data_IF_479058245765
#
_entry.id   IF_479058245765
#
_cell.length_a   1.000
_cell.length_b   1.000
_cell.length_c   1.000
_cell.angle_alpha   90.00
_cell.angle_beta   90.00
_cell.angle_gamma   90.00
#
_symmetry.space_group_name_H-M   'P 1'
#
loop_
_entity.id
_entity.type
_entity.pdbx_description
1 polymer ?
#
# COMPACT_ATOMS: atom_id res chain seq x y z
N UNK A 1 34.47 7.57 -30.34
CA UNK A 1 33.31 8.65 -30.82
C UNK A 1 32.05 7.76 -31.77
N UNK A 2 32.57 6.58 -32.36
CA UNK A 2 31.41 6.24 -32.91
C UNK A 2 30.78 5.20 -31.86
N UNK A 3 31.16 4.34 -30.80
CA UNK A 3 30.57 3.52 -30.03
C UNK A 3 29.85 4.26 -28.40
N UNK A 4 30.47 5.85 -28.12
CA UNK A 4 29.88 6.57 -27.73
C UNK A 4 29.00 7.01 -27.84
N UNK A 5 28.79 7.55 -29.32
CA UNK A 5 27.38 7.98 -30.49
C UNK A 5 26.06 6.66 -30.04
N UNK A 6 26.58 5.50 -30.33
CA UNK A 6 25.74 4.74 -30.20
C UNK A 6 25.06 4.54 -28.29
N UNK A 7 26.15 4.33 -27.92
CA UNK A 7 25.73 4.21 -25.83
C UNK A 7 24.65 5.54 -25.77
N UNK A 8 24.89 6.92 -26.71
CA UNK A 8 24.28 7.67 -26.34
C UNK A 8 22.76 7.78 -27.00
N UNK A 9 22.91 7.39 -27.97
CA UNK A 9 21.50 6.84 -29.21
C UNK A 9 20.81 5.94 -28.21
N UNK A 10 21.46 5.06 -27.57
CA UNK A 10 20.98 3.62 -26.64
C UNK A 10 19.79 4.41 -25.33
N UNK A 11 20.74 5.67 -24.59
CA UNK A 11 20.35 6.15 -23.82
C UNK A 11 19.46 6.73 -24.02
N UNK A 12 18.90 7.70 -25.06
CA UNK A 12 18.64 8.62 -25.66
C UNK A 12 16.98 8.16 -25.82
N UNK A 13 17.32 6.99 -26.29
CA UNK A 13 15.88 5.94 -26.34
C UNK A 13 15.64 5.27 -25.28
N UNK A 14 15.65 4.78 -24.20
CA UNK A 14 15.74 4.46 -23.07
C UNK A 14 15.02 5.95 -22.47
N UNK A 15 15.79 6.86 -22.33
CA UNK A 15 14.66 8.07 -21.57
C UNK A 15 13.27 8.66 -21.97
N UNK A 16 13.78 8.49 -23.97
CA UNK A 16 12.10 8.71 -24.31
C UNK A 16 11.12 7.80 -24.19
N UNK A 17 11.19 6.77 -24.17
CA UNK A 17 10.26 5.84 -23.85
C UNK A 17 9.60 5.13 -22.78
N UNK A 18 10.68 5.47 -21.75
CA UNK A 18 10.09 5.52 -20.21
C UNK A 18 9.59 6.46 -19.53
N UNK A 19 9.31 7.32 -19.96
CA UNK A 19 8.93 8.92 -19.91
C UNK A 19 8.34 9.58 -20.68
N UNK A 20 7.09 8.27 -21.92
CA UNK A 20 5.95 8.71 -23.11
C UNK A 20 4.72 9.04 -22.01
N UNK A 21 4.15 10.06 -22.29
CA UNK A 21 2.86 10.22 -21.77
C UNK A 21 1.83 9.23 -21.75
N UNK A 22 1.91 8.32 -23.19
CA UNK A 22 0.97 6.84 -23.41
C UNK A 22 0.82 6.29 -22.37
N UNK A 23 2.40 5.84 -21.81
CA UNK A 23 2.42 4.82 -20.43
C UNK A 23 1.45 5.13 -19.39
N UNK A 24 0.79 3.93 -19.12
CA UNK A 24 0.05 3.74 -17.98
C UNK A 24 0.61 4.51 -16.37
N UNK A 25 1.83 3.99 -16.52
CA UNK A 25 2.46 4.34 -15.10
C UNK A 25 4.20 4.10 -15.28
N UNK A 26 4.92 3.85 -14.72
CA UNK A 26 6.68 3.81 -14.86
C UNK A 26 6.49 2.00 -15.07
N UNK A 27 7.62 2.32 -16.39
CA UNK A 27 7.84 1.31 -16.73
C UNK A 27 9.19 0.39 -16.53
N UNK A 28 9.19 -0.29 -15.17
CA UNK A 28 10.35 -0.83 -14.54
C UNK A 28 11.39 -1.70 -15.55
N UNK A 29 11.29 -2.17 -16.48
CA UNK A 29 11.55 -2.35 -17.39
C UNK A 29 13.22 -2.08 -17.87
N UNK A 30 12.46 -0.76 -18.49
CA UNK A 30 13.13 0.52 -18.83
C UNK A 30 13.99 1.55 -18.15
N UNK A 31 13.23 1.31 -17.43
CA UNK A 31 13.89 2.01 -16.11
C UNK A 31 15.39 1.32 -15.62
N UNK A 32 15.46 -0.02 -15.06
CA UNK A 32 16.39 -1.39 -15.01
C UNK A 32 17.63 -1.15 -16.28
N UNK A 33 16.82 -0.94 -17.53
CA UNK A 33 17.95 -0.76 -18.64
C UNK A 33 18.77 0.45 -18.78
N UNK A 34 18.04 1.46 -18.50
CA UNK A 34 18.82 2.77 -18.35
C UNK A 34 19.89 2.97 -16.94
N UNK A 35 19.38 2.03 -15.61
CA UNK A 35 20.68 1.80 -15.04
C UNK A 35 21.65 0.95 -15.27
N UNK A 36 21.16 0.18 -16.21
CA UNK A 36 22.64 -0.83 -16.26
C UNK A 36 23.06 0.09 -17.50
N UNK A 37 22.54 0.72 -18.38
CA UNK A 37 23.27 1.52 -19.28
C UNK A 37 23.90 2.98 -18.93
N UNK A 38 23.97 3.23 -17.97
CA UNK A 38 24.92 4.54 -16.65
C UNK A 38 25.60 3.05 -16.15
N UNK A 39 25.50 2.10 -15.59
CA UNK A 39 26.63 1.58 -15.19
C UNK A 39 27.40 0.96 -15.70
N UNK A 40 26.99 0.85 -17.26
CA UNK A 40 28.46 0.15 -17.91
C UNK A 40 28.74 1.18 -18.60
N UNK A 41 27.91 2.28 -19.20
CA UNK A 41 28.79 3.11 -19.91
C UNK A 41 29.30 4.54 -19.09
N UNK A 42 29.38 4.53 -18.36
CA UNK A 42 29.89 6.17 -17.63
C UNK A 42 29.93 7.61 -18.06
N UNK A 43 30.38 7.52 -19.66
CA UNK A 43 31.05 8.63 -20.31
C UNK A 43 29.61 9.29 -20.78
N UNK A 44 28.39 8.11 -21.11
CA UNK A 44 27.36 9.00 -21.25
C UNK A 44 26.41 9.76 -19.86
N UNK A 45 26.86 9.57 -18.90
CA UNK A 45 26.00 9.51 -17.45
C UNK A 45 25.64 11.28 -17.31
N UNK A 46 26.12 12.27 -18.19
CA UNK A 46 26.13 13.54 -18.17
C UNK A 46 25.07 13.88 -19.10
N UNK A 47 25.17 12.89 -20.02
CA UNK A 47 23.78 13.18 -21.02
C UNK A 47 22.69 12.72 -20.21
N UNK A 48 22.87 11.59 -20.01
CA UNK A 48 21.78 11.00 -19.69
C UNK A 48 21.36 11.90 -18.27
N UNK A 49 21.34 12.84 -17.16
CA UNK A 49 20.62 13.60 -16.64
C UNK A 49 20.60 14.94 -17.38
N UNK A 50 21.06 15.09 -18.29
CA UNK A 50 20.68 16.53 -19.70
C UNK A 50 19.30 15.91 -20.30
N UNK A 51 19.41 14.76 -20.34
CA UNK A 51 18.32 14.09 -21.03
C UNK A 51 16.88 14.01 -19.93
N UNK A 52 17.16 13.53 -18.94
CA UNK A 52 15.94 13.23 -17.71
C UNK A 52 15.89 15.18 -17.60
N UNK A 53 16.97 16.05 -17.41
CA UNK A 53 16.10 17.73 -16.80
C UNK A 53 15.86 17.61 -18.22
N UNK A 54 15.85 17.62 -19.49
CA UNK A 54 14.93 18.32 -20.39
C UNK A 54 13.37 17.54 -20.32
N UNK A 55 13.13 16.24 -19.87
CA UNK A 55 11.72 15.95 -19.39
C UNK A 55 11.48 16.11 -18.11
N UNK A 56 11.86 17.15 -17.10
CA UNK A 56 11.48 17.92 -16.10
C UNK A 56 10.73 18.79 -16.68
N UNK A 57 11.44 19.92 -17.89
CA UNK A 57 11.08 20.90 -18.61
C UNK A 57 9.93 20.74 -19.37
N UNK A 58 9.39 19.34 -19.87
CA UNK A 58 8.43 19.06 -21.03
C UNK A 58 7.11 19.63 -20.56
N UNK A 59 6.74 20.07 -18.80
CA UNK A 59 5.82 21.07 -19.12
C UNK A 59 4.59 20.28 -18.69
N UNK A 60 4.14 18.43 -19.20
CA UNK A 60 3.59 17.53 -19.32
C UNK A 60 3.20 17.08 -17.81
N UNK A 61 2.76 17.26 -17.02
CA UNK A 61 2.29 16.55 -15.32
C UNK A 61 2.78 15.21 -15.61
N UNK A 62 2.31 14.82 -16.65
CA UNK A 62 2.64 12.92 -16.79
C UNK A 62 4.25 12.96 -17.11
N UNK A 63 4.60 13.38 -17.86
CA UNK A 63 5.96 12.66 -18.41
C UNK A 63 6.94 13.64 -17.39
N UNK A 64 6.37 14.78 -16.48
CA UNK A 64 7.30 15.17 -15.41
C UNK A 64 7.41 14.19 -14.39
N UNK A 65 6.09 13.61 -14.05
CA UNK A 65 6.14 12.63 -13.09
C UNK A 65 7.26 11.42 -13.40
N UNK A 66 6.93 10.99 -14.54
CA UNK A 66 7.75 9.51 -15.09
C UNK A 66 9.06 9.90 -14.85
N UNK A 67 10.05 10.75 -15.24
CA UNK A 67 10.80 11.61 -15.38
C UNK A 67 11.22 11.60 -13.65
N UNK A 68 10.85 12.10 -13.09
CA UNK A 68 10.99 12.50 -11.71
C UNK A 68 11.36 10.64 -11.21
N UNK A 69 10.16 9.69 -11.40
CA UNK A 69 10.06 8.19 -11.07
C UNK A 69 11.80 7.78 -11.48
N UNK A 70 12.17 8.01 -13.06
CA UNK A 70 13.46 7.52 -13.37
C UNK A 70 14.54 8.17 -12.38
N UNK A 71 14.53 9.48 -12.36
CA UNK A 71 15.33 10.04 -12.20
C UNK A 71 15.59 9.29 -10.41
N UNK A 72 14.73 9.15 -10.00
CA UNK A 72 14.98 8.01 -8.15
C UNK A 72 15.40 7.15 -8.74
N UNK A 73 15.17 6.60 -9.69
CA UNK A 73 15.64 5.20 -9.91
C UNK A 73 17.03 5.21 -10.45
N UNK A 74 17.44 5.94 -11.08
CA UNK A 74 18.63 6.02 -11.96
C UNK A 74 19.71 6.70 -10.49
N UNK A 75 19.43 7.52 -9.65
CA UNK A 75 20.17 7.76 -8.28
C UNK A 75 20.12 6.56 -7.42
N UNK A 76 19.01 5.82 -7.20
CA UNK A 76 19.56 4.49 -6.50
C UNK A 76 20.28 3.55 -7.22
N UNK A 77 20.60 3.54 -7.76
CA UNK A 77 21.19 2.35 -8.73
C UNK A 77 22.27 2.51 -9.60
N UNK A 78 22.40 4.20 -10.28
CA UNK A 78 23.58 4.36 -10.95
C UNK A 78 25.05 4.36 -10.39
N UNK A 79 25.65 4.82 -11.26
CA UNK A 79 27.27 5.27 -10.54
C UNK A 79 27.23 6.36 -10.12
N UNK A 80 28.17 6.63 -9.16
CA UNK A 80 28.79 8.09 -8.83
C UNK A 80 29.15 9.15 -9.90
N UNK A 81 28.58 9.03 -10.83
CA UNK A 81 28.39 10.10 -11.99
C UNK A 81 27.40 10.10 -11.75
N UNK A 82 26.33 9.80 -11.89
CA UNK A 82 24.84 10.65 -11.62
C UNK A 82 25.02 11.10 -10.97
N UNK A 83 25.32 10.69 -9.43
CA UNK A 83 24.84 11.78 -8.32
C UNK A 83 25.76 12.94 -8.61
N UNK A 84 26.45 12.87 -8.61
CA UNK A 84 27.30 13.73 -9.09
C UNK A 84 26.64 14.96 -9.89
N UNK A 85 26.28 14.48 -10.87
CA UNK A 85 25.29 15.44 -12.17
C UNK A 85 23.97 16.14 -11.56
N UNK A 86 23.20 14.57 -10.88
CA UNK A 86 22.26 15.04 -10.41
C UNK A 86 22.18 16.28 -9.46
N UNK A 87 22.97 16.25 -8.42
CA UNK A 87 23.90 16.95 -7.32
C UNK A 87 24.43 18.53 -7.90
N UNK A 88 24.31 18.59 -9.14
CA UNK A 88 24.29 19.87 -9.51
C UNK A 88 23.18 20.92 -9.47
N UNK A 89 23.40 22.08 -8.92
CA UNK A 89 22.51 23.50 -8.86
C UNK A 89 21.54 23.30 -10.09
N UNK A 90 21.69 23.44 -11.18
CA UNK A 90 21.10 23.56 -12.35
C UNK A 90 20.14 22.09 -12.73
N UNK A 91 20.37 20.73 -11.91
CA UNK A 91 19.60 20.03 -12.36
C UNK A 91 18.55 19.77 -10.77
N UNK A 92 18.64 20.34 -9.83
CA UNK A 92 18.42 20.73 -8.46
C UNK A 92 17.45 21.74 -8.77
N UNK A 93 17.63 22.90 -9.30
CA UNK A 93 16.87 24.10 -9.65
C UNK A 93 15.72 23.59 -10.44
N UNK A 94 15.80 22.66 -11.40
CA UNK A 94 14.41 21.94 -12.07
C UNK A 94 13.70 20.96 -11.44
N UNK A 95 14.18 20.46 -10.25
CA UNK A 95 13.56 19.92 -9.00
C UNK A 95 12.72 20.49 -8.56
N UNK A 96 13.42 21.61 -7.56
CA UNK A 96 13.05 22.42 -6.94
C UNK A 96 11.52 23.28 -7.44
N UNK A 97 11.81 23.48 -8.59
CA UNK A 97 10.69 24.63 -9.04
C UNK A 97 9.45 23.85 -9.39
N UNK A 98 9.50 22.15 -9.68
CA UNK A 98 7.82 21.79 -9.38
C UNK A 98 7.79 21.67 -8.34
N UNK A 99 8.51 22.31 -7.18
CA UNK A 99 7.43 21.92 -5.89
C UNK A 99 6.37 23.11 -5.57
N UNK A 100 5.98 24.28 -6.65
CA UNK A 100 5.22 24.67 -6.98
C UNK A 100 3.48 24.65 -6.68
N UNK A 101 3.56 23.23 -7.72
CA UNK A 101 2.43 22.80 -7.32
C UNK A 101 1.70 22.62 -9.06
N UNK A 102 2.37 23.72 -9.76
CA UNK A 102 1.94 23.71 -10.91
C UNK A 102 1.23 23.12 -11.86
N UNK A 103 2.24 21.65 -11.99
CA UNK A 103 1.76 20.54 -13.16
C UNK A 103 1.29 19.82 -11.52
N UNK A 104 0.84 19.74 -10.64
CA UNK A 104 -0.47 19.23 -10.13
C UNK A 104 0.50 18.30 -8.59
N UNK A 105 -0.25 18.11 -8.20
CA UNK A 105 -0.09 17.74 -6.59
C UNK A 105 0.81 16.39 -6.70
N UNK A 106 0.60 15.79 -7.32
CA UNK A 106 1.73 13.77 -7.38
C UNK A 106 2.67 14.59 -8.08
N UNK A 107 3.12 15.67 -8.88
CA UNK A 107 4.64 15.78 -9.24
C UNK A 107 4.86 16.80 -8.65
N UNK A 108 4.43 17.42 -7.45
CA UNK A 108 4.42 17.99 -6.29
C UNK A 108 5.22 17.50 -5.11
N UNK A 109 4.60 16.87 -5.11
CA UNK A 109 5.11 15.62 -4.02
C UNK A 109 5.89 14.74 -4.47
N UNK A 110 5.70 14.41 -4.84
CA UNK A 110 7.03 13.39 -5.39
C UNK A 110 8.60 13.97 -5.59
N UNK A 111 8.53 15.37 -5.92
CA UNK A 111 9.68 16.26 -6.48
C UNK A 111 10.19 16.83 -4.90
N UNK A 112 9.16 16.99 -3.94
CA UNK A 112 9.70 16.99 -2.44
C UNK A 112 10.29 15.95 -2.07
N UNK A 113 9.30 14.84 -2.04
CA UNK A 113 10.26 13.57 -1.57
C UNK A 113 11.49 12.98 -1.99
N UNK A 114 12.16 13.62 -3.21
CA UNK A 114 13.09 13.03 -3.74
C UNK A 114 13.65 14.45 -2.87
N UNK A 115 13.98 15.82 -3.14
CA UNK A 115 14.70 16.52 -2.37
C UNK A 115 14.99 16.23 -1.08
N UNK A 116 13.86 15.82 -0.32
CA UNK A 116 14.20 15.71 1.01
C UNK A 116 14.79 14.33 1.36
N UNK A 117 14.78 13.08 0.84
CA UNK A 117 15.61 11.43 0.70
C UNK A 117 16.67 11.80 0.44
N UNK A 118 17.25 13.10 -0.75
CA UNK A 118 18.49 12.97 -1.51
C UNK A 118 19.25 14.01 -0.15
N UNK A 119 18.85 14.89 0.51
CA UNK A 119 19.44 15.46 1.66
C UNK A 119 19.33 14.76 2.60
N UNK A 120 19.15 13.48 2.87
CA UNK A 120 19.20 12.51 4.01
C UNK A 120 20.43 11.76 3.45
N UNK A 121 19.59 11.19 2.29
CA UNK A 121 21.00 10.03 1.88
C UNK A 121 21.88 10.73 1.79
N UNK A 122 22.64 11.69 0.76
CA UNK A 122 23.94 12.33 1.12
C UNK A 122 24.44 13.39 2.18
N UNK A 123 23.63 13.26 3.02
CA UNK A 123 24.65 13.88 4.02
C UNK A 123 25.76 13.75 4.76
N UNK A 124 26.56 14.64 4.75
CA UNK A 124 28.06 14.55 5.45
C UNK A 124 28.64 14.06 3.87
N UNK A 125 28.24 13.89 2.95
CA UNK A 125 29.23 14.14 1.55
C UNK A 125 29.73 15.21 0.74
N UNK A 126 30.57 15.17 0.39
CA UNK A 126 30.68 16.78 -0.80
C UNK A 126 29.60 17.07 -1.24
N UNK A 127 28.29 16.69 -1.70
CA UNK A 127 27.67 16.48 -2.47
C UNK A 127 26.22 17.65 -1.57
N UNK A 128 26.82 18.55 -1.40
CA UNK A 128 26.34 19.62 -0.32
C UNK A 128 25.31 20.43 -0.85
N UNK A 129 25.10 20.24 -2.23
CA UNK A 129 23.80 21.02 -2.90
C UNK A 129 22.28 20.34 -2.62
N UNK A 130 22.67 19.09 -1.91
CA UNK A 130 21.39 18.55 -2.11
C UNK A 130 20.57 19.00 -0.40
N UNK A 131 21.05 19.36 0.09
CA UNK A 131 21.10 19.42 1.81
C UNK A 131 20.70 20.93 1.40
N UNK A 132 21.79 21.71 0.95
CA UNK A 132 21.28 23.65 0.49
C UNK A 132 19.87 23.80 0.29
N UNK A 133 19.60 22.83 -1.26
CA UNK A 133 18.27 22.96 -1.45
C UNK A 133 16.94 22.84 -0.67
N UNK A 134 17.05 21.40 0.05
CA UNK A 134 16.38 21.19 1.25
C UNK A 134 15.96 22.39 2.00
N UNK A 135 17.18 22.59 2.91
CA UNK A 135 17.62 24.05 3.65
C UNK A 135 16.51 25.36 2.94
N UNK A 136 16.68 25.41 1.61
CA UNK A 136 16.46 26.90 1.16
C UNK A 136 14.91 26.54 1.32
N UNK A 137 14.38 25.55 0.47
CA UNK A 137 12.52 25.48 0.02
C UNK A 137 11.93 25.46 1.46
N UNK A 138 12.89 24.69 2.98
CA UNK A 138 12.40 25.64 4.43
C UNK A 138 12.48 26.77 4.70
N UNK A 139 13.40 27.39 4.59
CA UNK A 139 13.46 28.90 5.02
C UNK A 139 11.87 29.51 4.00
N UNK A 140 12.11 28.82 2.90
CA UNK A 140 10.72 29.46 1.95
C UNK A 140 9.37 29.14 2.79
N UNK A 141 9.57 28.45 3.83
CA UNK A 141 8.30 27.82 3.95
C UNK A 141 7.47 26.80 3.20
N UNK A 142 8.40 25.83 2.31
CA UNK A 142 7.57 25.16 1.51
C UNK A 142 7.05 23.93 2.94
N UNK A 143 6.27 23.02 2.78
CA UNK A 143 5.94 21.86 3.50
C UNK A 143 6.59 20.88 2.66
N UNK A 144 7.08 20.13 3.38
CA UNK A 144 7.72 18.81 2.65
C UNK A 144 6.70 17.59 3.41
N UNK A 145 6.37 17.11 2.28
CA UNK A 145 5.14 15.64 2.61
C UNK A 145 6.02 15.27 4.04
N UNK A 146 5.40 14.82 5.21
CA UNK A 146 5.58 13.72 5.86
C UNK A 146 5.92 12.83 5.15
N UNK A 147 7.47 12.17 5.04
CA UNK A 147 7.30 11.01 4.41
C UNK A 147 6.60 10.19 5.51
N UNK A 148 5.36 9.76 4.91
CA UNK A 148 4.53 8.65 5.43
C UNK A 148 5.05 7.45 5.13
N UNK A 149 6.23 7.22 5.71
CA UNK A 149 6.72 5.98 6.59
C UNK A 149 5.45 6.24 7.72
N UNK A 150 4.33 6.21 7.60
CA UNK A 150 3.34 5.80 8.67
C UNK A 150 3.38 4.22 8.12
N UNK A 151 4.19 3.38 8.95
CA UNK A 151 4.01 2.26 9.81
C UNK A 151 2.87 2.71 10.78
N UNK A 152 1.82 2.25 10.34
CA UNK A 152 0.21 2.99 11.42
C UNK A 152 0.94 2.41 12.34
N UNK A 153 1.07 3.47 13.59
CA UNK A 153 1.14 3.38 14.91
C UNK A 153 0.36 2.11 15.63
N UNK A 154 0.88 1.25 15.76
CA UNK A 154 -0.83 0.20 15.91
C UNK A 154 -0.38 0.38 17.49
N UNK A 155 -1.22 1.28 18.36
CA UNK A 155 -1.84 1.61 19.34
C UNK A 155 -2.95 0.16 19.65
N UNK A 156 -2.85 -0.70 20.15
CA UNK A 156 -4.02 -1.14 20.59
C UNK A 156 -5.17 -0.70 21.23
N UNK A 157 -6.71 -0.46 21.14
CA UNK A 157 -7.01 -0.92 22.34
C UNK A 157 -6.89 -1.08 23.61
N UNK A 158 -6.59 0.33 24.33
CA UNK A 158 -6.35 -0.33 25.91
C UNK A 158 -7.57 -0.66 26.49
N UNK A 159 -8.05 -1.85 26.34
CA UNK A 159 -8.84 -2.63 27.57
C UNK A 159 -8.47 -2.51 29.27
N UNK A 160 -8.82 -0.75 29.97
CA UNK A 160 -8.48 -0.88 30.85
C UNK A 160 -9.64 0.43 31.43
N UNK A 161 -10.84 -0.50 31.92
CA UNK A 161 -12.06 0.23 32.54
C UNK A 161 -12.10 2.47 32.27
N UNK A 162 -13.12 2.73 32.48
CA UNK A 162 -13.67 3.91 32.39
C UNK A 162 -13.17 5.18 32.87
N UNK A 163 -12.97 6.15 32.49
CA UNK A 163 -12.71 7.47 33.11
C UNK A 163 -13.69 7.45 33.82
N UNK A 164 -13.35 8.14 35.48
CA UNK A 164 -14.09 9.01 35.89
C UNK A 164 -12.99 8.98 37.13
N UNK A 165 -13.42 10.76 37.65
CA UNK A 165 -12.62 11.35 38.63
C UNK A 165 -11.15 11.81 38.40
N UNK A 166 -11.52 12.80 37.51
CA UNK A 166 -10.22 14.30 38.23
C UNK A 166 -10.98 15.17 37.69
N UNK A 167 -11.98 16.03 38.17
CA UNK A 167 -12.65 17.15 38.18
C UNK A 167 -12.24 18.05 39.90
N UNK A 168 -11.83 18.80 38.85
CA UNK A 168 -11.37 20.39 40.86
C UNK A 168 -10.20 19.70 41.52
N UNK A 169 -8.70 20.65 41.02
CA UNK A 169 -8.25 21.66 42.15
C UNK A 169 -7.32 22.83 41.08
N UNK A 170 -7.79 23.84 41.42
CA UNK A 170 -7.11 24.98 40.97
C UNK A 170 -5.71 25.45 41.37
N UNK A 171 -4.73 25.61 40.40
CA UNK A 171 -3.78 26.28 41.01
C UNK A 171 -2.40 26.93 39.50
N UNK A 172 -2.67 27.75 39.57
CA UNK A 172 -1.99 28.71 38.41
C UNK A 172 -0.33 27.90 38.17
N UNK A 173 0.21 28.07 36.92
CA UNK A 173 1.90 28.43 36.59
C UNK A 173 1.59 27.41 35.51
N UNK A 174 2.38 28.22 34.40
CA UNK A 174 2.34 28.11 32.99
C UNK A 174 3.19 26.90 32.85
N UNK A 175 2.42 25.64 32.22
CA UNK A 175 3.57 24.74 31.31
C UNK A 175 3.25 24.67 29.91
N UNK A 176 3.96 24.76 28.95
CA UNK A 176 3.62 24.76 27.00
C UNK A 176 2.93 23.56 27.14
N UNK A 177 2.10 23.42 26.31
CA UNK A 177 1.82 22.19 25.86
C UNK A 177 2.96 20.94 25.77
N UNK A 178 3.04 19.68 26.22
CA UNK A 178 4.35 18.69 25.74
C UNK A 178 3.69 18.59 24.23
N UNK A 179 4.77 19.09 23.19
CA UNK A 179 4.92 18.37 21.92
C UNK A 179 5.43 17.09 22.01
N UNK A 180 4.03 15.89 21.36
CA UNK A 180 4.61 14.51 21.40
C UNK A 180 5.95 14.25 20.36
N UNK A 181 6.16 13.39 21.79
CA UNK A 181 7.73 13.09 21.73
C UNK A 181 7.89 12.17 20.23
N UNK A 182 8.83 12.61 18.96
CA UNK A 182 8.55 12.35 17.48
C UNK A 182 9.77 10.90 17.65
N UNK A 183 8.99 9.73 17.21
CA UNK A 183 9.39 8.33 17.63
C UNK A 183 10.12 8.19 16.29
N UNK A 184 11.51 7.98 16.17
CA UNK A 184 12.54 7.51 15.23
C UNK A 184 11.43 6.68 14.52
N UNK A 185 12.21 6.37 13.08
CA UNK A 185 11.60 5.40 11.95
C UNK A 185 11.66 3.61 12.73
N UNK A 186 12.92 3.54 13.24
CA UNK A 186 13.43 2.36 14.42
C UNK A 186 12.44 2.36 15.26
N UNK A 187 12.00 2.70 16.29
CA UNK A 187 10.83 2.58 16.94
C UNK A 187 9.39 2.52 16.55
N UNK A 188 9.15 3.01 15.28
CA UNK A 188 8.23 2.47 14.73
C UNK A 188 7.80 1.31 14.64
N UNK A 189 9.08 0.71 13.60
CA UNK A 189 9.03 -0.50 13.19
C UNK A 189 9.02 -1.39 14.15
N UNK A 190 10.01 -1.19 15.35
CA UNK A 190 10.26 -2.15 16.88
C UNK A 190 8.72 -2.04 17.20
N UNK A 191 8.26 -1.28 17.34
CA UNK A 191 7.12 -0.91 17.84
C UNK A 191 5.29 -2.05 16.96
N UNK A 192 5.40 -1.96 15.57
CA UNK A 192 5.42 -2.45 14.81
C UNK A 192 5.58 -4.53 14.94
N UNK A 193 6.69 -4.83 14.61
CA UNK A 193 7.03 -6.27 15.27
C UNK A 193 6.49 -6.71 16.74
N UNK A 194 6.49 -5.78 17.74
CA UNK A 194 6.37 -6.34 19.29
C UNK A 194 4.28 -6.19 19.27
N UNK A 195 3.79 -5.81 17.86
CA UNK A 195 2.15 -5.20 18.43
C UNK A 195 1.97 -6.26 17.09
N UNK A 196 2.78 -6.80 15.90
CA UNK A 196 2.72 -8.68 15.37
C UNK A 196 2.45 -8.88 16.12
N UNK A 197 3.43 -9.51 17.38
CA UNK A 197 3.56 -10.46 18.25
C UNK A 197 2.17 -10.96 19.22
N UNK A 198 1.74 -9.48 20.05
CA UNK A 198 0.68 -9.43 20.37
C UNK A 198 -0.74 -9.95 19.39
N UNK A 199 -0.54 -10.21 18.59
CA UNK A 199 -1.95 -9.98 17.23
C UNK A 199 -1.59 -11.72 17.05
N UNK A 200 -0.35 -12.69 17.43
CA UNK A 200 -0.10 -13.78 17.22
C UNK A 200 -0.01 -14.28 18.30
N UNK A 201 0.33 -13.56 18.90
CA UNK A 201 -0.38 -14.46 21.08
C UNK A 201 -2.01 -14.68 21.03
N UNK A 202 -2.44 -13.77 20.58
CA UNK A 202 -3.97 -13.71 20.92
C UNK A 202 -5.03 -14.89 20.22
N UNK A 203 -4.33 -14.59 18.65
CA UNK A 203 -4.60 -15.72 17.42
C UNK A 203 -4.27 -17.32 17.85
N UNK A 204 -2.96 -17.25 18.66
CA UNK A 204 -2.74 -18.52 20.02
C UNK A 204 -4.04 -18.92 20.80
N UNK A 205 -3.95 -17.75 21.45
CA UNK A 205 -5.28 -17.87 22.68
C UNK A 205 -6.26 -18.13 22.60
N UNK A 206 -7.02 -17.33 21.21
CA UNK A 206 -8.41 -18.06 20.61
C UNK A 206 -8.26 -19.68 20.31
N UNK A 207 -7.40 -19.93 19.73
CA UNK A 207 -7.27 -21.65 19.05
C UNK A 207 -7.56 -22.41 20.57
N UNK A 208 -6.85 -21.82 21.74
CA UNK A 208 -6.70 -22.77 22.79
C UNK A 208 -7.96 -22.59 23.63
N UNK A 209 -8.39 -21.65 23.37
CA UNK A 209 -9.82 -21.71 24.43
C UNK A 209 -10.77 -22.00 23.39
N UNK A 210 -10.93 -22.07 21.98
CA UNK A 210 -12.18 -22.82 21.38
C UNK A 210 -11.28 -24.26 21.00
N UNK A 211 -10.63 -24.97 21.37
CA UNK A 211 -10.03 -26.25 21.40
C UNK A 211 -10.54 -26.37 22.91
N UNK A 212 -10.43 -26.02 23.69
CA UNK A 212 -10.84 -26.28 25.15
C UNK A 212 -12.79 -26.18 25.18
N UNK A 213 -13.13 -25.54 24.51
CA UNK A 213 -14.85 -25.50 24.27
C UNK A 213 -15.13 -24.15 25.00
N UNK A 214 -14.53 -23.42 25.54
CA UNK A 214 -14.52 -22.58 26.38
C UNK A 214 -15.97 -21.31 25.52
N UNK A 215 -16.73 -20.99 26.48
CA UNK A 215 -17.64 -19.96 25.70
C UNK A 215 -18.12 -19.34 26.90
N UNK A 216 -17.51 -17.78 26.59
CA UNK A 216 -17.26 -16.43 27.62
C UNK A 216 -17.00 -15.62 27.35
N UNK A 217 -17.21 -14.43 28.21
CA UNK A 217 -16.75 -13.11 27.77
C UNK A 217 -14.94 -13.02 27.12
N UNK A 218 -14.24 -13.22 27.53
CA UNK A 218 -13.15 -13.53 27.78
C UNK A 218 -12.37 -14.35 26.20
N UNK A 219 -13.45 -15.00 25.76
CA UNK A 219 -13.52 -15.68 23.87
C UNK A 219 -13.73 -14.32 23.27
N UNK A 220 -15.11 -13.68 23.32
CA UNK A 220 -15.74 -12.80 22.91
C UNK A 220 -14.76 -11.38 22.48
N UNK A 221 -13.63 -10.60 23.64
CA UNK A 221 -13.07 -9.78 23.84
C UNK A 221 -11.78 -10.26 23.05
N UNK A 222 -11.54 -11.96 22.79
CA UNK A 222 -10.20 -11.67 22.07
C UNK A 222 -10.50 -12.03 20.72
N UNK A 223 -12.00 -12.19 20.33
CA UNK A 223 -12.31 -12.46 18.62
C UNK A 223 -12.64 -11.01 18.61
N UNK A 224 -13.45 -10.43 19.25
CA UNK A 224 -13.50 -8.63 19.13
C UNK A 224 -11.91 -7.72 18.59
N UNK A 225 -11.05 -8.21 19.64
CA UNK A 225 -9.72 -7.32 19.55
C UNK A 225 -9.06 -8.25 17.91
N UNK A 226 -9.71 -9.56 17.79
CA UNK A 226 -9.00 -9.74 16.35
C UNK A 226 -9.85 -9.01 14.87
N UNK A 227 -11.04 -9.14 14.96
CA UNK A 227 -11.50 -8.17 14.68
C UNK A 227 -11.20 -6.89 14.09
N UNK A 228 -10.95 -6.15 15.31
CA UNK A 228 -10.43 -4.70 14.86
C UNK A 228 -9.06 -4.61 14.19
N UNK A 229 -8.41 -5.92 14.81
CA UNK A 229 -6.97 -6.12 14.05
C UNK A 229 -7.09 -6.16 12.39
N UNK A 230 -8.21 -6.57 11.32
CA UNK A 230 -8.04 -6.85 10.23
C UNK A 230 -7.87 -6.17 9.21
N UNK A 231 -8.82 -4.90 9.46
CA UNK A 231 -8.68 -3.75 8.40
C UNK A 231 -7.47 -2.65 8.74
N UNK A 232 -6.76 -2.71 10.05
CA UNK A 232 -5.19 -2.43 10.04
C UNK A 232 -4.56 -3.11 9.66
N UNK A 233 -4.45 -4.97 9.84
CA UNK A 233 -3.73 -5.30 9.31
C UNK A 233 -3.63 -5.46 7.47
N UNK A 234 -4.74 -4.94 6.81
CA UNK A 234 -5.18 -4.64 5.48
C UNK A 234 -4.47 -3.54 5.09
N UNK A 235 -4.38 -2.51 5.83
CA UNK A 235 -3.06 -0.83 5.85
C UNK A 235 -1.89 -1.45 5.54
N UNK A 236 -1.71 -2.17 6.48
CA UNK A 236 -0.17 -2.09 6.62
C UNK A 236 0.34 -2.82 5.05
N UNK A 237 -0.56 -4.41 4.51
CA UNK A 237 -0.12 -4.77 3.70
C UNK A 237 -0.60 -3.98 2.66
N UNK A 238 -1.50 -3.10 2.01
CA UNK A 238 -1.20 -2.05 1.11
C UNK A 238 -0.38 -0.90 1.34
N UNK A 239 0.13 -0.63 2.41
CA UNK A 239 1.43 -0.13 2.68
C UNK A 239 2.64 -0.63 2.35
N UNK A 240 3.04 -1.59 2.38
CA UNK A 240 4.03 -2.54 1.64
C UNK A 240 4.21 -2.94 0.60
N UNK A 241 2.70 -2.78 -0.06
CA UNK A 241 2.86 -3.16 -1.64
C UNK A 241 3.88 -1.76 -2.52
N UNK A 242 3.07 -0.49 -1.74
CA UNK A 242 3.52 0.27 -1.90
C UNK A 242 5.10 0.56 -1.60
N UNK A 243 5.94 0.07 -0.76
CA UNK A 243 7.29 0.25 -0.79
C UNK A 243 7.19 0.83 0.68
N UNK A 244 6.37 1.25 1.56
CA UNK A 244 6.39 1.75 3.11
C UNK A 244 7.06 1.01 3.92
N UNK A 245 7.21 -0.35 3.94
CA UNK A 245 8.05 -1.28 4.80
C UNK A 245 8.95 -2.04 4.02
N UNK A 246 9.93 -2.75 4.87
CA UNK A 246 10.79 -3.59 4.27
C UNK A 246 9.81 -5.03 4.01
N UNK A 247 10.58 -5.97 2.75
CA UNK A 247 9.89 -6.71 2.10
C UNK A 247 9.85 -7.93 3.35
N UNK A 248 10.61 -8.22 4.26
CA UNK A 248 10.78 -8.98 5.62
C UNK A 248 9.56 -8.71 6.63
N UNK A 249 9.44 -7.85 6.81
CA UNK A 249 8.15 -7.09 7.93
C UNK A 249 6.40 -7.53 6.86
N UNK A 250 6.82 -6.86 5.42
CA UNK A 250 5.70 -7.22 4.87
C UNK A 250 4.88 -8.61 4.86
N UNK A 251 6.33 -9.75 4.43
CA UNK A 251 6.03 -11.24 4.28
C UNK A 251 5.59 -11.51 5.83
N UNK A 252 5.89 -11.03 7.21
CA UNK A 252 5.47 -10.97 8.27
C UNK A 252 4.01 -10.56 8.88
N UNK A 253 3.62 -9.28 8.03
CA UNK A 253 2.16 -8.72 7.97
C UNK A 253 1.45 -9.83 7.18
N UNK A 254 1.74 -9.96 5.63
CA UNK A 254 0.87 -11.21 4.87
C UNK A 254 0.66 -12.72 6.38
N UNK A 255 1.64 -13.18 6.71
CA UNK A 255 1.25 -14.25 7.41
C UNK A 255 0.74 -14.28 8.77
N UNK A 256 0.76 -13.14 9.06
CA UNK A 256 -0.12 -12.86 10.38
C UNK A 256 -1.53 -12.59 9.92
N UNK A 257 -1.57 -12.05 8.70
CA UNK A 257 -2.99 -11.76 8.06
C UNK A 257 -3.77 -13.08 7.83
N UNK A 258 -3.33 -13.72 7.21
CA UNK A 258 -3.61 -15.34 6.90
C UNK A 258 -3.92 -16.12 7.90
N UNK A 259 -3.02 -16.10 8.98
CA UNK A 259 -3.32 -16.78 10.49
C UNK A 259 -4.64 -16.20 11.49
N UNK A 260 -4.66 -14.85 11.13
CA UNK A 260 -5.99 -14.50 11.77
C UNK A 260 -7.22 -14.52 10.84
N UNK A 261 -7.35 -14.33 9.43
CA UNK A 261 -8.60 -14.45 8.57
C UNK A 261 -8.80 -15.85 9.34
N UNK A 262 -8.02 -16.92 8.89
CA UNK A 262 -8.04 -18.77 8.77
C UNK A 262 -8.85 -18.80 10.28
N UNK A 263 -8.61 -18.04 11.38
CA UNK A 263 -9.01 -18.49 12.61
C UNK A 263 -10.06 -17.83 13.04
N UNK A 264 -10.06 -16.54 12.18
CA UNK A 264 -11.46 -15.73 12.53
C UNK A 264 -12.42 -17.04 11.98
N UNK A 265 -12.60 -17.71 10.62
CA UNK A 265 -13.51 -18.28 9.87
C UNK A 265 -13.49 -19.68 10.44
N UNK A 266 -12.46 -20.23 10.98
CA UNK A 266 -12.87 -21.37 12.12
C UNK A 266 -13.88 -21.35 13.36
N UNK A 267 -13.51 -20.06 13.85
CA UNK A 267 -14.42 -19.51 15.05
C UNK A 267 -15.85 -19.11 14.66
N UNK A 268 -15.85 -18.62 13.04
CA UNK A 268 -17.46 -18.54 12.69
C UNK A 268 -18.10 -19.97 12.16
N UNK A 269 -17.11 -20.59 11.61
CA UNK A 269 -17.93 -22.43 11.39
C UNK A 269 -18.14 -22.58 12.70
N UNK A 270 -17.67 -23.01 13.74
CA UNK A 270 -17.91 -23.42 14.94
C UNK A 270 -19.20 -23.08 15.79
N UNK A 271 -19.37 -21.76 15.81
CA UNK A 271 -20.78 -20.87 16.25
C UNK A 271 -21.88 -21.59 15.27
N UNK A 272 -21.87 -21.50 14.04
CA UNK A 272 -22.64 -22.16 13.16
C UNK A 272 -22.82 -23.49 13.72
N UNK A 273 -21.93 -23.98 13.94
CA UNK A 273 -22.22 -25.49 14.14
C UNK A 273 -22.86 -25.96 15.87
N UNK A 274 -22.51 -25.35 16.40
CA UNK A 274 -23.02 -25.31 17.82
C UNK A 274 -24.41 -24.68 18.00
N UNK A 275 -25.07 -24.34 16.62
CA UNK A 275 -26.20 -23.43 16.98
C UNK A 275 -27.12 -24.70 16.03
N UNK A 276 -26.64 -25.86 15.19
CA UNK A 276 -26.82 -27.36 14.64
C UNK A 276 -27.02 -28.09 15.94
N UNK A 277 -26.33 -28.35 16.56
CA UNK A 277 -26.11 -29.60 17.61
C UNK A 277 -27.15 -29.02 18.77
N UNK A 278 -27.16 -28.20 19.29
CA UNK A 278 -28.85 -28.06 20.10
C UNK A 278 -30.61 -28.53 19.83
N UNK A 279 -30.81 -28.74 18.75
CA UNK A 279 -31.95 -29.47 18.49
C UNK A 279 -32.63 -30.89 18.76
N UNK A 280 -31.24 -31.35 19.10
CA UNK A 280 -32.14 -33.14 19.39
C UNK A 280 -32.04 -33.07 20.62
N UNK A 281 -33.56 -33.39 21.13
CA UNK A 281 -33.68 -33.33 22.56
C UNK A 281 -33.06 -35.04 22.76
N UNK A 282 -32.75 -35.18 24.30
CA UNK A 282 -32.05 -36.39 24.52
C UNK A 282 -33.48 -37.26 24.62
N UNK A 283 -33.54 -38.77 23.75
CA UNK A 283 -34.08 -39.49 23.79
C UNK A 283 -34.23 -40.35 25.21
N UNK A 284 -34.45 -40.16 25.99
CA UNK A 284 -34.66 -40.97 27.48
C UNK A 284 -34.99 -42.14 26.99
N UNK A 285 -34.24 -43.28 27.94
CA UNK A 285 -34.33 -44.96 27.89
C UNK A 285 -34.56 -45.09 29.20
N UNK A 286 -35.70 -45.73 28.93
CA UNK A 286 -36.19 -46.35 30.92
C UNK A 286 -38.05 -46.36 30.49
N UNK A 287 -38.95 -47.46 30.63
CA UNK A 287 -38.33 -48.62 30.75
C UNK A 287 -40.32 -49.32 30.45
N UNK A 288 -40.16 -50.32 29.59
CA UNK A 288 -41.27 -51.39 29.93
C UNK A 288 -42.61 -51.50 30.20
N UNK A 289 -43.26 -52.12 29.41
CA UNK A 289 -44.46 -53.32 29.48
C UNK A 289 -46.14 -52.86 28.88
N UNK A 290 -46.56 -54.11 27.90
CA UNK A 290 -47.77 -54.54 27.97
C UNK A 290 -48.55 -53.50 27.03
N UNK A 291 -49.25 -54.16 26.41
CA UNK A 291 -49.63 -55.47 25.37
C UNK A 291 -50.75 -55.43 24.18
N UNK A 292 -50.48 -56.01 23.49
CA UNK A 292 -51.50 -56.67 21.73
C UNK A 292 -52.27 -55.11 21.71
N UNK A 293 -52.18 -55.52 19.86
CA UNK A 293 -52.15 -56.85 19.19
C UNK A 293 -52.66 -55.88 17.69
N UNK A 294 -52.73 -56.98 16.87
CA UNK A 294 -53.31 -56.42 15.13
C UNK A 294 -52.85 -56.18 14.50
N UNK A 295 -52.15 -56.59 13.26
CA UNK A 295 -52.42 -57.49 12.04
C UNK A 295 -52.59 -56.52 10.91
N UNK A 296 -52.07 -56.74 9.90
CA UNK A 296 -52.37 -56.43 8.45
C UNK A 296 -51.15 -55.89 7.31
N UNK A 297 -51.00 -56.78 6.92
CA UNK A 297 -50.23 -57.20 5.19
C UNK A 297 -50.07 -56.02 4.42
N UNK A 298 -48.68 -55.85 4.18
CA UNK A 298 -48.52 -56.64 2.62
C UNK A 298 -47.42 -56.32 2.08
N UNK A 299 -46.49 -57.67 1.97
CA UNK A 299 -44.92 -57.29 0.90
C UNK A 299 -45.40 -57.09 -0.28
N UNK A 300 -44.66 -56.37 -0.88
CA UNK A 300 -44.26 -56.70 -2.79
C UNK A 300 -43.13 -56.05 -3.06
N UNK A 301 -42.33 -56.73 -3.64
CA UNK A 301 -41.27 -56.66 -3.95
C UNK A 301 -41.12 -56.36 -5.40
N UNK A 302 -40.23 -55.46 -5.68
CA UNK A 302 -40.16 -55.54 -7.40
C UNK A 302 -39.45 -54.31 -7.80
N UNK A 303 -37.96 -54.89 -8.03
CA UNK A 303 -36.95 -54.91 -8.56
C UNK A 303 -36.68 -53.97 -9.90
N UNK A 304 -36.03 -53.18 -10.11
CA UNK A 304 -34.73 -52.77 -11.20
C UNK A 304 -34.30 -51.92 -11.43
N UNK A 305 -33.17 -50.92 -10.94
CA UNK A 305 -32.20 -50.45 -12.01
C UNK A 305 -32.36 -49.19 -12.69
N UNK A 306 -31.19 -48.16 -12.52
CA UNK A 306 -30.65 -46.84 -13.64
C UNK A 306 -30.67 -46.04 -13.38
N UNK A 307 -29.30 -45.44 -13.13
CA UNK A 307 -28.58 -44.20 -13.65
C UNK A 307 -28.52 -43.00 -13.45
N UNK A 308 -27.97 -42.25 -13.06
CA UNK A 308 -27.47 -40.70 -12.96
C UNK A 308 -27.61 -39.87 -14.67
N UNK A 309 -28.08 -39.01 -13.94
CA UNK A 309 -27.66 -37.93 -14.94
C UNK A 309 -28.34 -36.06 -14.08
N UNK A 310 -26.78 -35.71 -14.10
CA UNK A 310 -26.74 -33.65 -13.41
C UNK A 310 -27.92 -33.31 -13.89
N UNK A 311 -28.54 -32.43 -13.35
CA UNK A 311 -29.26 -30.93 -14.34
C UNK A 311 -28.86 -30.04 -14.36
N UNK A 312 -29.23 -29.32 -15.78
CA UNK A 312 -28.68 -28.15 -16.23
C UNK A 312 -28.62 -26.75 -16.20
N UNK A 313 -27.97 -25.36 -16.30
CA UNK A 313 -27.48 -24.49 -15.77
C UNK A 313 -28.92 -23.31 -16.16
N UNK A 314 -29.43 -22.77 -15.18
CA UNK A 314 -30.00 -21.23 -15.72
C UNK A 314 -29.08 -20.35 -16.50
N UNK A 315 -29.79 -19.09 -17.28
CA UNK A 315 -29.01 -18.34 -18.10
C UNK A 315 -29.40 -16.78 -17.21
N UNK A 316 -28.37 -16.10 -17.05
CA UNK A 316 -28.02 -14.76 -17.02
C UNK A 316 -28.95 -13.79 -17.69
N UNK A 317 -28.97 -12.69 -17.79
CA UNK A 317 -29.60 -11.31 -18.98
C UNK A 317 -28.18 -10.57 -18.63
N UNK A 318 -27.72 -10.21 -19.85
CA UNK A 318 -26.35 -9.48 -19.80
C UNK A 318 -27.52 -8.45 -20.77
N UNK A 319 -27.42 -6.89 -19.92
CA UNK A 319 -27.81 -5.80 -20.73
C UNK A 319 -26.67 -4.33 -21.43
N UNK A 320 -26.95 -3.98 -22.14
CA UNK A 320 -26.10 -3.75 -23.68
C UNK A 320 -25.70 -2.09 -23.37
N UNK A 321 -24.43 -1.93 -23.69
CA UNK A 321 -24.13 -0.11 -24.50
C UNK A 321 -25.08 0.21 -25.22
N UNK A 322 -25.29 1.87 -24.97
CA UNK A 322 -25.63 2.52 -25.63
C UNK A 322 -25.21 3.50 -26.27
N UNK A 323 -23.76 4.08 -26.79
CA UNK A 323 -24.12 4.87 -27.94
C UNK A 323 -24.71 6.31 -27.80
N UNK A 324 -24.73 7.10 -27.64
CA UNK A 324 -25.09 8.79 -28.50
C UNK A 324 -24.00 9.29 -29.20
N UNK A 325 -23.68 9.83 -29.96
CA UNK A 325 -23.03 10.86 -30.67
C UNK A 325 -23.86 12.34 -30.94
N UNK A 326 -22.98 13.02 -31.06
CA UNK A 326 -23.79 14.52 -31.01
C UNK A 326 -22.48 15.37 -30.51
N UNK A 327 -21.65 16.80 -31.09
CA UNK A 327 -21.64 17.16 -32.46
C UNK A 327 -21.27 18.23 -32.05
N UNK A 328 -19.82 18.82 -32.33
CA UNK A 328 -19.15 20.59 -33.06
C UNK A 328 -19.69 21.44 -32.45
N UNK A 329 -18.61 22.36 -32.01
CA UNK A 329 -18.34 23.68 -32.20
C UNK A 329 -16.79 23.79 -31.67
N UNK A 330 -16.00 23.97 -32.62
CA UNK A 330 -14.73 25.62 -32.12
C UNK A 330 -13.97 25.21 -33.66
N UNK A 331 -14.34 26.69 -34.00
CA UNK A 331 -13.46 27.17 -35.25
C UNK A 331 -13.59 28.96 -34.99
N UNK A 332 -12.59 29.00 -35.51
CA UNK A 332 -11.77 30.42 -35.09
C UNK A 332 -10.90 30.53 -33.45
N UNK A 333 -9.68 30.85 -33.86
CA UNK A 333 -8.72 31.59 -34.83
C UNK A 333 -7.39 30.91 -35.10
N UNK A 334 -6.63 31.35 -36.06
CA UNK A 334 -5.44 31.67 -36.15
C UNK A 334 -5.15 32.63 -36.65
N UNK A 335 -4.24 33.60 -36.19
CA UNK A 335 -3.10 34.63 -36.93
C UNK A 335 -2.71 35.37 -35.84
N UNK A 336 -0.66 34.97 -35.46
CA UNK A 336 0.02 35.05 -36.10
C UNK A 336 0.49 37.15 -35.74
N UNK A 337 1.41 36.61 -35.12
CA UNK A 337 2.26 38.22 -35.22
C UNK A 337 3.99 37.72 -34.87
N UNK A 338 4.42 37.84 -35.65
CA UNK A 338 6.26 38.03 -35.98
C UNK A 338 6.59 39.48 -35.32
N UNK A 339 7.50 39.40 -34.99
CA UNK A 339 8.61 40.79 -34.94
C UNK A 339 9.09 41.24 -33.38
N UNK A 340 10.47 41.42 -33.74
CA UNK A 340 11.17 42.59 -32.76
C UNK A 340 11.82 41.80 -31.17
N UNK A 341 12.94 42.29 -30.93
CA UNK A 341 14.12 42.73 -31.24
C UNK A 341 15.24 41.59 -30.77
#
# INVERSE_FOLDING_TARGET
MAEYAHELSEAQDLVARATDEALAGPEWALNMALCDCANAHHAVCDDIVRLLQRRLQSGTPKATLLALVLTETVVKNGPPAIHCQVGSRLFLSEVAALSDGSLGVDVQNHALLLIRQWADAFQGSELKAFQDVYRQLKMQGVAFPEVENDVPIFTPPSSTLPAAAAAASSGRGGAAPASPVRRTREQQLEKLHADLEVVQQKIKLLRELSTRGQTGEQLEDVLDFLRQCQPRMNTLIEGGIMGKIDERTLEECLNVNDNLMKTLEECGKNKMNDMMTFDSPPRANRTAGLSQGVAGLSLDEGRASGAAAAPRPVPFPRSTLTTMDDGTLYGMFCDDKVAGD
#
